data_IF_656652016348
#
_entry.id   IF_656652016348
#
_cell.length_a   1.000
_cell.length_b   1.000
_cell.length_c   1.000
_cell.angle_alpha   90.00
_cell.angle_beta   90.00
_cell.angle_gamma   90.00
#
_symmetry.space_group_name_H-M   'P 1'
#
loop_
_entity.id
_entity.type
_entity.pdbx_description
1 polymer ?
#
# COMPACT_ATOMS: atom_id res chain seq x y z
N UNK A 1 -9.96 44.08 -13.54
CA UNK A 1 -9.09 42.75 -13.47
C UNK A 1 -9.62 41.96 -11.67
N UNK A 2 -9.88 41.21 -11.33
CA UNK A 2 -9.93 40.97 -10.16
C UNK A 2 -8.63 39.48 -9.92
N UNK A 3 -8.04 39.76 -9.05
CA UNK A 3 -7.00 39.03 -8.55
C UNK A 3 -7.73 37.87 -7.99
N UNK A 4 -7.10 36.35 -8.34
CA UNK A 4 -8.04 35.39 -7.58
C UNK A 4 -7.38 34.71 -6.60
N UNK A 5 -8.48 35.01 -5.03
CA UNK A 5 -8.34 35.03 -3.85
C UNK A 5 -7.34 33.58 -3.76
N UNK A 6 -6.39 33.73 -3.33
CA UNK A 6 -5.23 31.95 -2.62
C UNK A 6 -6.23 31.19 -2.09
N UNK A 7 -6.76 30.29 -2.18
CA UNK A 7 -7.49 29.67 -1.37
C UNK A 7 -6.24 29.02 0.31
N UNK A 8 -6.38 29.25 1.12
CA UNK A 8 -6.02 28.84 2.34
C UNK A 8 -5.47 26.80 2.28
N UNK A 9 -4.71 26.81 2.08
CA UNK A 9 -4.09 25.69 2.11
C UNK A 9 -4.80 25.14 3.51
N UNK A 10 -5.23 24.14 3.40
CA UNK A 10 -5.51 22.95 4.12
C UNK A 10 -4.52 22.54 5.30
N UNK A 11 -4.40 22.16 6.59
CA UNK A 11 -3.40 21.96 7.34
C UNK A 11 -3.30 20.73 7.51
N UNK A 12 -1.98 19.78 8.07
CA UNK A 12 -2.10 18.43 8.01
C UNK A 12 -3.40 17.67 8.76
N UNK A 13 -3.71 18.44 9.83
CA UNK A 13 -4.85 17.88 10.51
C UNK A 13 -6.20 17.62 9.60
N UNK A 14 -6.78 18.98 9.31
CA UNK A 14 -7.25 19.11 8.25
C UNK A 14 -7.60 18.10 7.15
N UNK A 15 -6.33 17.58 6.88
CA UNK A 15 -6.19 16.71 5.41
C UNK A 15 -6.23 15.69 6.31
N UNK A 16 -6.49 15.26 7.28
CA UNK A 16 -6.32 14.15 8.01
C UNK A 16 -5.09 13.03 8.25
N UNK A 17 -4.28 13.59 7.90
CA UNK A 17 -2.61 13.60 8.15
C UNK A 17 -2.05 13.69 9.55
N UNK A 18 -2.98 13.84 10.65
CA UNK A 18 -2.95 14.66 11.97
C UNK A 18 -2.44 13.14 12.89
N UNK A 19 -2.42 13.88 14.06
CA UNK A 19 -1.93 13.01 15.12
C UNK A 19 -3.15 11.34 14.98
N UNK A 20 -3.83 11.62 14.78
CA UNK A 20 -5.26 10.56 14.60
C UNK A 20 -4.49 9.50 13.71
N UNK A 21 -4.52 9.84 12.74
CA UNK A 21 -3.68 8.86 11.28
C UNK A 21 -2.71 7.93 12.09
N UNK A 22 -1.65 8.71 12.37
CA UNK A 22 -0.23 8.07 12.64
C UNK A 22 -0.61 7.40 14.06
N UNK A 23 -1.18 7.55 14.93
CA UNK A 23 -1.69 6.26 16.00
C UNK A 23 -2.52 5.25 15.35
N UNK A 24 -3.64 5.59 13.96
CA UNK A 24 -4.17 4.26 13.73
C UNK A 24 -2.92 3.39 12.97
N UNK A 25 -2.10 3.73 11.90
CA UNK A 25 -1.18 3.58 11.18
C UNK A 25 -0.31 2.49 12.41
N UNK A 26 0.28 3.25 13.22
CA UNK A 26 1.09 2.52 14.16
C UNK A 26 0.41 1.37 14.91
N UNK A 27 -1.08 1.56 15.54
CA UNK A 27 -1.91 0.32 15.95
C UNK A 27 -1.70 -0.79 15.22
N UNK A 28 -2.03 -0.73 13.48
CA UNK A 28 -2.17 -1.57 12.47
C UNK A 28 -0.65 -2.23 12.35
N UNK A 29 0.32 -1.66 12.86
CA UNK A 29 1.62 -2.02 12.67
C UNK A 29 1.98 -2.85 13.65
N UNK A 30 1.38 -2.86 14.99
CA UNK A 30 1.68 -3.20 16.31
C UNK A 30 1.13 -5.18 16.01
N UNK A 31 -0.01 -4.64 15.30
CA UNK A 31 -0.97 -5.83 15.00
C UNK A 31 -0.64 -6.39 13.78
N UNK A 32 0.10 -5.62 12.82
CA UNK A 32 0.33 -6.43 12.09
C UNK A 32 1.72 -8.09 11.75
N UNK A 33 1.22 -8.92 11.29
CA UNK A 33 1.61 -10.46 11.51
C UNK A 33 3.13 -10.31 10.26
N UNK A 34 4.17 -10.29 10.15
CA UNK A 34 5.08 -10.66 9.21
C UNK A 34 4.62 -11.56 8.39
N UNK A 35 4.88 -11.36 6.89
CA UNK A 35 4.63 -12.25 6.24
C UNK A 35 2.83 -12.36 5.55
N UNK A 36 2.26 -11.53 6.30
CA UNK A 36 0.77 -11.08 5.63
C UNK A 36 1.17 -10.50 4.47
N UNK A 37 0.35 -10.75 3.31
CA UNK A 37 -0.01 -10.57 2.16
C UNK A 37 -0.42 -8.94 1.89
N UNK A 38 0.20 -8.28 1.03
CA UNK A 38 -0.29 -7.04 0.76
C UNK A 38 -1.51 -7.14 -0.41
N UNK A 39 -2.38 -6.31 0.13
CA UNK A 39 -3.84 -6.57 -0.50
C UNK A 39 -3.47 -5.90 -2.08
N UNK A 40 -2.56 -4.92 -2.55
CA UNK A 40 -2.70 -4.76 -3.57
C UNK A 40 -1.72 -5.65 -4.81
N UNK A 41 -0.73 -5.93 -4.09
CA UNK A 41 0.52 -6.62 -4.97
C UNK A 41 0.39 -7.90 -4.70
N UNK A 42 0.28 -8.48 -3.32
CA UNK A 42 0.20 -10.30 -3.20
C UNK A 42 0.99 -10.58 -2.29
N UNK A 43 2.64 -9.83 -2.22
CA UNK A 43 3.46 -9.95 -2.01
C UNK A 43 3.52 -9.77 -0.58
N UNK A 44 4.60 -10.36 0.21
CA UNK A 44 4.67 -10.24 1.65
C UNK A 44 5.08 -9.14 2.47
N UNK A 45 4.28 -9.00 3.50
CA UNK A 45 4.68 -7.47 3.86
C UNK A 45 5.41 -7.36 5.88
N UNK A 46 6.23 -7.05 5.91
CA UNK A 46 7.42 -6.91 7.00
C UNK A 46 7.18 -5.58 7.80
N UNK A 47 7.27 -6.02 9.08
CA UNK A 47 8.15 -4.56 9.68
C UNK A 47 9.04 -4.33 9.88
N UNK A 48 9.78 -5.06 9.37
CA UNK A 48 11.54 -4.63 9.02
C UNK A 48 11.09 -4.27 7.85
N UNK A 49 11.54 -2.97 7.18
CA UNK A 49 11.11 -2.29 6.64
C UNK A 49 12.40 -3.01 5.25
N UNK A 50 13.64 -3.35 5.59
CA UNK A 50 14.64 -3.82 4.31
C UNK A 50 14.44 -4.99 3.93
N UNK A 51 13.00 -5.99 4.57
CA UNK A 51 12.99 -6.92 3.98
C UNK A 51 11.86 -7.20 2.76
N UNK A 52 11.16 -5.62 2.62
CA UNK A 52 10.01 -5.08 1.72
C UNK A 52 10.58 -4.95 0.34
N UNK A 53 9.84 -5.54 -0.43
CA UNK A 53 9.96 -5.10 -1.78
C UNK A 53 10.10 -3.92 -2.31
N UNK A 54 9.83 -3.09 -1.65
CA UNK A 54 9.86 -1.48 -1.87
C UNK A 54 11.18 -0.83 -1.26
N UNK A 55 11.38 -1.67 -0.59
CA UNK A 55 12.89 -1.49 0.19
C UNK A 55 14.06 -0.78 -0.68
N UNK A 56 14.66 0.97 -0.63
CA UNK A 56 15.61 0.96 -1.17
C UNK A 56 16.74 1.78 -0.12
N UNK A 57 18.02 1.39 -0.38
CA UNK A 57 18.92 1.69 0.24
C UNK A 57 20.12 2.62 0.08
N UNK A 58 19.59 3.41 -1.23
CA UNK A 58 20.26 4.09 -1.91
C UNK A 58 19.04 5.21 -1.98
N UNK A 59 17.95 4.99 -1.89
CA UNK A 59 16.90 6.59 -2.30
C UNK A 59 17.13 7.52 -1.49
N UNK A 60 17.27 8.82 -2.26
CA UNK A 60 17.44 9.62 -1.51
C UNK A 60 16.52 10.91 -1.69
N UNK A 61 16.12 11.56 -0.40
CA UNK A 61 14.98 12.84 -0.32
C UNK A 61 15.61 14.17 -1.57
N UNK A 62 15.02 15.32 -1.71
CA UNK A 62 15.17 16.06 -2.77
C UNK A 62 16.40 16.98 -1.95
N UNK A 63 16.80 17.01 -0.66
CA UNK A 63 17.59 17.84 -0.19
C UNK A 63 19.17 16.68 -0.11
N UNK A 64 19.10 15.85 -0.60
CA UNK A 64 20.91 15.10 -0.87
C UNK A 64 20.47 13.78 0.13
N UNK A 65 19.82 13.99 1.49
CA UNK A 65 20.16 13.26 2.51
C UNK A 65 19.25 11.40 1.99
N UNK A 66 19.56 10.64 3.11
CA UNK A 66 18.79 9.04 2.92
C UNK A 66 17.58 9.24 2.83
N UNK A 67 16.63 8.39 2.27
CA UNK A 67 15.51 8.81 2.56
C UNK A 67 14.87 7.63 3.24
N UNK A 68 14.60 7.32 4.29
CA UNK A 68 14.18 6.16 5.38
C UNK A 68 12.38 5.90 5.45
N UNK A 69 12.09 6.40 4.02
CA UNK A 69 10.49 5.90 4.39
C UNK A 69 10.52 4.77 3.20
N UNK A 70 11.93 4.51 2.49
CA UNK A 70 11.43 3.04 1.53
C UNK A 70 11.31 2.11 2.38
N UNK A 71 10.41 1.28 1.64
CA UNK A 71 10.11 -0.35 2.52
C UNK A 71 9.35 -0.24 3.60
N UNK A 72 8.69 1.19 4.32
CA UNK A 72 8.15 1.60 5.68
C UNK A 72 6.57 1.01 5.02
N UNK A 73 5.49 0.20 5.64
CA UNK A 73 4.24 0.34 5.45
C UNK A 73 3.07 1.33 6.01
N UNK A 74 2.71 1.36 5.03
CA UNK A 74 1.61 2.37 4.62
C UNK A 74 0.16 2.18 5.30
N UNK A 75 -0.28 3.06 5.92
CA UNK A 75 -1.77 3.09 6.24
C UNK A 75 -2.88 3.63 5.10
N UNK A 76 -3.15 2.03 4.58
CA UNK A 76 -4.50 2.03 3.13
C UNK A 76 -5.87 2.71 3.66
N UNK A 77 -6.60 3.32 3.16
CA UNK A 77 -7.92 3.53 3.62
C UNK A 77 -8.77 2.56 3.23
N UNK A 78 -9.29 1.82 3.38
CA UNK A 78 -10.65 1.02 2.20
C UNK A 78 -11.24 1.94 1.51
N UNK A 79 -12.13 3.16 2.57
CA UNK A 79 -12.82 4.32 1.70
C UNK A 79 -11.64 5.46 1.69
N UNK A 80 -11.30 5.55 0.10
CA UNK A 80 -10.27 7.01 0.44
C UNK A 80 -10.69 8.41 0.64
N UNK A 81 -9.36 8.43 1.08
CA UNK A 81 -9.63 10.32 1.84
C UNK A 81 -10.44 11.44 0.71
N UNK A 82 -9.79 10.95 -0.13
CA UNK A 82 -11.22 11.36 -1.51
C UNK A 82 -12.65 11.34 -1.07
N UNK A 83 -13.11 10.69 -1.25
CA UNK A 83 -14.24 10.37 -0.46
C UNK A 83 -14.61 10.20 0.49
N UNK A 84 -14.28 11.11 1.53
CA UNK A 84 -14.51 11.40 2.95
C UNK A 84 -14.00 9.75 4.04
N UNK A 85 -13.22 9.42 3.47
CA UNK A 85 -12.63 8.31 4.72
C UNK A 85 -11.80 9.01 5.75
N UNK A 86 -11.76 8.41 6.65
CA UNK A 86 -10.97 9.09 8.09
C UNK A 86 -10.11 8.10 8.53
N UNK A 87 -10.63 6.46 8.27
CA UNK A 87 -9.57 5.92 8.87
C UNK A 87 -8.58 4.62 8.09
N UNK A 88 -7.40 4.68 8.74
CA UNK A 88 -6.58 3.81 8.04
C UNK A 88 -7.01 2.29 9.04
N UNK A 89 -7.62 1.62 7.72
CA UNK A 89 -7.92 0.20 8.12
C UNK A 89 -7.16 -1.19 7.93
N UNK A 90 -6.14 -0.50 7.08
CA UNK A 90 -5.28 -1.89 6.43
C UNK A 90 -4.25 -1.42 5.84
N UNK A 91 -2.68 -2.23 6.04
CA UNK A 91 -1.49 -1.40 5.92
C UNK A 91 -1.27 -2.17 4.32
N UNK A 92 -0.29 -1.20 3.55
CA UNK A 92 0.19 -1.77 2.54
C UNK A 92 1.94 -1.28 2.18
N UNK A 93 1.87 -1.90 1.52
CA UNK A 93 3.76 -1.39 0.91
C UNK A 93 3.34 0.37 0.69
N UNK A 94 4.36 0.97 0.81
CA UNK A 94 4.20 2.19 0.56
C UNK A 94 4.24 3.02 -0.99
N UNK A 95 4.96 1.71 -1.97
CA UNK A 95 5.05 2.04 -3.44
C UNK A 95 3.20 1.56 -3.62
N UNK A 96 2.73 0.20 -2.93
CA UNK A 96 1.25 -0.11 -3.49
C UNK A 96 0.29 1.05 -3.31
N UNK A 97 0.45 1.51 -1.84
CA UNK A 97 -0.06 2.72 -1.52
C UNK A 97 -0.20 3.52 -2.40
N UNK A 98 1.11 3.89 -2.32
CA UNK A 98 0.39 5.52 -3.65
C UNK A 98 0.53 4.60 -5.42
N UNK A 99 0.74 3.83 -5.79
CA UNK A 99 -0.32 2.80 -7.02
C UNK A 99 -1.37 3.05 -6.86
N UNK A 100 -2.14 2.85 -6.21
CA UNK A 100 -3.17 2.96 -5.90
C UNK A 100 -4.32 3.68 -5.73
N UNK A 101 -4.19 5.18 -4.99
CA UNK A 101 -3.94 6.49 -4.86
C UNK A 101 -5.48 6.60 -4.85
N UNK A 102 -6.82 6.67 -4.95
CA UNK A 102 -7.89 6.81 -4.82
C UNK A 102 -8.82 5.71 -4.64
N UNK A 103 -7.97 4.43 -5.06
CA UNK A 103 -9.25 3.38 -5.12
C UNK A 103 -9.21 2.72 -6.47
N UNK A 104 -9.65 4.24 -7.19
CA UNK A 104 -10.27 4.00 -8.86
C UNK A 104 -9.94 2.56 -9.74
N UNK A 105 -8.35 2.31 -9.03
CA UNK A 105 -7.51 1.26 -9.98
C UNK A 105 -7.45 0.23 -8.86
N UNK A 106 -8.60 -0.35 -8.13
CA UNK A 106 -8.79 -1.41 -7.39
C UNK A 106 -9.14 -2.59 -8.14
N UNK A 107 -9.26 -2.35 -9.55
CA UNK A 107 -9.46 -3.57 -10.45
C UNK A 107 -8.56 -4.20 -11.22
N UNK A 108 -7.34 -3.10 -11.04
CA UNK A 108 -6.20 -3.26 -11.67
C UNK A 108 -5.29 -3.34 -11.10
N UNK A 109 -5.40 -4.12 -9.39
CA UNK A 109 -4.57 -4.24 -8.94
C UNK A 109 -3.65 -5.82 -9.09
N UNK A 110 -2.32 -5.42 -8.97
CA UNK A 110 -1.46 -6.99 -9.23
C UNK A 110 -1.89 -7.97 -8.56
N UNK A 111 -2.42 -8.35 -7.39
CA UNK A 111 -2.37 -9.59 -6.74
C UNK A 111 -3.54 -10.13 -7.45
N UNK A 112 -4.76 -9.78 -8.42
CA UNK A 112 -5.43 -10.21 -9.25
C UNK A 112 -5.06 -11.01 -10.30
N UNK A 113 -3.45 -10.61 -10.74
CA UNK A 113 -2.72 -11.48 -11.92
C UNK A 113 -1.46 -12.54 -11.27
N UNK A 114 -1.51 -12.31 -10.20
CA UNK A 114 -0.78 -13.28 -9.25
C UNK A 114 -1.51 -14.22 -8.70
N UNK A 115 -2.88 -14.50 -8.21
CA UNK A 115 -3.70 -15.54 -8.43
C UNK A 115 -3.46 -16.70 -9.09
N UNK A 116 -2.70 -18.03 -8.68
CA UNK A 116 -2.82 -18.71 -10.00
C UNK A 116 -4.14 -18.95 -10.34
N UNK A 117 -4.21 -18.98 -11.41
CA UNK A 117 -5.29 -19.30 -12.32
C UNK A 117 -5.57 -21.26 -11.54
N UNK A 118 -6.75 -21.00 -11.07
CA UNK A 118 -6.72 -22.48 -10.45
C UNK A 118 -7.41 -23.43 -11.65
N UNK A 119 -6.15 -23.54 -12.22
CA UNK A 119 -7.16 -24.53 -13.17
C UNK A 119 -7.70 -25.94 -12.74
N UNK A 120 -9.39 -26.24 -13.60
CA UNK A 120 -10.06 -27.29 -12.40
C UNK A 120 -9.18 -28.47 -11.92
N UNK A 121 -8.38 -28.61 -12.58
CA UNK A 121 -7.69 -30.32 -11.94
C UNK A 121 -6.04 -30.17 -11.31
N UNK A 122 -5.65 -28.87 -11.49
CA UNK A 122 -4.48 -28.90 -10.34
C UNK A 122 -3.05 -29.52 -11.30
N UNK A 123 -1.92 -29.24 -10.63
CA UNK A 123 -0.58 -30.36 -11.09
C UNK A 123 -0.36 -31.73 -10.69
N UNK A 124 -1.69 -32.41 -11.02
CA UNK A 124 -2.21 -33.88 -10.94
C UNK A 124 -1.87 -34.01 -12.51
N UNK A 125 -1.57 -33.20 -13.79
CA UNK A 125 -1.34 -34.46 -14.75
C UNK A 125 -0.57 -35.35 -14.57
N UNK A 126 -0.72 -36.74 -13.60
CA UNK A 126 -0.41 -37.76 -14.23
C UNK A 126 -0.52 -38.41 -15.71
N UNK A 127 0.28 -38.20 -15.98
CA UNK A 127 0.62 -38.62 -17.81
C UNK A 127 0.21 -40.46 -17.74
N UNK A 128 -0.85 -40.43 -18.11
CA UNK A 128 -1.30 -41.58 -18.34
C UNK A 128 -0.78 -42.40 -19.58
N UNK A 129 -0.19 -43.89 -19.73
CA UNK A 129 0.70 -44.05 -20.72
C UNK A 129 -0.51 -44.09 -22.20
N UNK A 130 -0.54 -44.06 -23.41
CA UNK A 130 -1.01 -44.55 -24.52
C UNK A 130 -0.81 -45.73 -24.59
N UNK A 131 -2.37 -46.37 -24.46
CA UNK A 131 -2.42 -47.82 -25.09
C UNK A 131 -2.66 -47.15 -26.73
#
# INVERSE_FOLDING_TARGET
MKTPATGRRRTTTQRGLGYTHREQVARLRAAHVDGTPCWWCGLPMYRDRTKNPDYDPHATRRDGKPDTLTGVLAGDHTNPRSAGGTQADRLLHGLCNTQRGDGRRDHERPALRQLPRQHPLGDLQMGWPAI
#
